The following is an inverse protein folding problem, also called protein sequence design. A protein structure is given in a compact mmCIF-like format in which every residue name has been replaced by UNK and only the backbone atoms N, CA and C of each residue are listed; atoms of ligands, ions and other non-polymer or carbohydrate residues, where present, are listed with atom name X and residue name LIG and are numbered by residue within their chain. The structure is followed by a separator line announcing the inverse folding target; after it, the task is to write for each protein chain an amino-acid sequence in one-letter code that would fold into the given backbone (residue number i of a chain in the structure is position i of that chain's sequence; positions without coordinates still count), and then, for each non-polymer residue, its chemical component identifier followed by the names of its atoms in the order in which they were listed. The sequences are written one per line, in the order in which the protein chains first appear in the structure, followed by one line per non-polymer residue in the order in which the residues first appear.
data_IF_258318348286
#
_entry.id   IF_258318348286
#
_cell.length_a   1.000
_cell.length_b   1.000
_cell.length_c   1.000
_cell.angle_alpha   90.00
_cell.angle_beta   90.00
_cell.angle_gamma   90.00
#
_symmetry.space_group_name_H-M   'P 1'
#
loop_
_entity.id
_entity.type
_entity.pdbx_description
1 polymer ?
#
# COMPACT_ATOMS: atom_id res chain seq x y z
N UNK A 1 47.34 23.07 1.78
CA UNK A 1 46.78 24.12 1.00
C UNK A 1 45.32 23.55 -0.30
N UNK A 2 44.22 23.09 0.64
CA UNK A 2 43.34 23.25 0.61
C UNK A 2 42.62 23.93 -0.98
N UNK A 3 41.88 22.89 -1.57
CA UNK A 3 40.28 23.39 -2.23
C UNK A 3 39.51 21.80 -2.09
N UNK A 4 38.78 22.55 -1.28
CA UNK A 4 37.34 22.55 -1.41
C UNK A 4 36.51 22.82 -2.90
N UNK A 5 35.89 21.85 -3.65
CA UNK A 5 35.02 21.98 -4.59
C UNK A 5 33.53 21.34 -4.48
N UNK A 6 32.70 21.91 -3.46
CA UNK A 6 31.17 21.76 -3.30
C UNK A 6 30.37 21.46 -4.87
N UNK A 7 29.98 20.93 -5.21
CA UNK A 7 29.01 20.99 -6.75
C UNK A 7 27.79 21.14 -6.22
N UNK A 8 27.36 21.74 -6.11
CA UNK A 8 25.51 22.50 -6.07
C UNK A 8 25.01 22.08 -7.43
N UNK A 9 24.31 21.30 -7.38
CA UNK A 9 23.58 20.84 -8.12
C UNK A 9 21.96 21.47 -8.20
N UNK A 10 22.05 22.44 -8.78
CA UNK A 10 20.99 23.52 -8.46
C UNK A 10 19.43 23.09 -9.67
N UNK A 11 19.03 22.17 -9.12
CA UNK A 11 17.66 21.95 -10.06
C UNK A 11 16.28 23.24 -9.65
N UNK A 12 16.00 24.21 -10.59
CA UNK A 12 15.33 24.96 -11.03
C UNK A 12 13.93 24.11 -11.50
N UNK A 13 12.30 23.94 -10.41
CA UNK A 13 11.45 24.23 -10.79
C UNK A 13 10.71 25.12 -10.31
N UNK A 14 10.59 25.58 -11.42
CA UNK A 14 9.35 26.56 -11.17
C UNK A 14 7.85 26.39 -10.62
N UNK A 15 7.50 26.73 -9.33
CA UNK A 15 6.48 26.72 -9.10
C UNK A 15 5.62 27.72 -8.95
N UNK A 16 4.68 28.38 -9.48
CA UNK A 16 3.79 29.56 -9.34
C UNK A 16 3.02 29.70 -8.19
N UNK A 17 3.75 30.84 -7.31
CA UNK A 17 3.08 30.93 -5.96
C UNK A 17 1.50 31.78 -6.39
N UNK A 18 0.61 30.95 -5.45
CA UNK A 18 -0.62 32.01 -5.52
C UNK A 18 -1.11 31.82 -3.86
N UNK A 19 -0.57 33.59 -3.55
CA UNK A 19 -0.51 33.42 -1.86
C UNK A 19 -2.10 33.77 -2.01
N UNK A 20 -2.87 33.00 -1.22
CA UNK A 20 -4.25 33.72 -0.95
C UNK A 20 -4.26 33.74 0.74
N UNK A 21 -4.26 35.54 1.54
CA UNK A 21 -4.39 35.55 2.60
C UNK A 21 -5.73 35.64 3.24
N UNK A 22 -6.25 35.01 4.04
CA UNK A 22 -7.39 34.82 4.25
C UNK A 22 -7.74 34.90 5.96
N UNK A 23 -7.88 36.38 6.62
CA UNK A 23 -7.76 36.74 7.74
C UNK A 23 -8.89 36.30 8.72
N UNK A 24 -7.81 35.90 9.76
CA UNK A 24 -8.66 35.57 11.33
C UNK A 24 -9.71 36.73 12.15
N UNK A 25 -10.71 35.58 12.50
CA UNK A 25 -11.87 36.40 12.72
C UNK A 25 -12.06 35.96 14.45
N UNK A 26 -11.73 35.60 15.20
CA UNK A 26 -12.14 35.68 16.35
C UNK A 26 -13.44 36.24 16.95
N UNK A 27 -14.48 35.66 17.25
CA UNK A 27 -15.62 35.80 17.94
C UNK A 27 -16.35 34.68 19.01
N UNK A 28 -16.08 34.70 20.58
CA UNK A 28 -16.77 34.40 21.49
C UNK A 28 -18.11 34.66 21.76
N UNK A 29 -18.30 33.69 22.68
CA UNK A 29 -19.71 34.10 23.44
C UNK A 29 -21.42 33.57 22.71
N UNK A 30 -22.24 32.54 23.30
CA UNK A 30 -23.07 32.35 24.57
C UNK A 30 -23.97 31.49 24.95
N UNK A 31 -23.93 31.05 25.85
CA UNK A 31 -24.75 30.23 26.72
C UNK A 31 -26.38 30.30 26.16
N UNK A 32 -26.99 29.07 26.50
CA UNK A 32 -28.49 28.98 27.45
C UNK A 32 -29.16 27.85 26.16
N UNK A 33 -29.35 26.36 26.44
CA UNK A 33 -30.28 26.35 27.25
C UNK A 33 -31.68 25.60 26.76
N UNK A 34 -31.82 24.83 26.77
CA UNK A 34 -33.40 24.28 27.22
C UNK A 34 -33.82 22.91 26.92
N UNK A 35 -33.64 21.72 27.33
CA UNK A 35 -35.31 20.71 27.51
C UNK A 35 -35.62 20.51 26.57
N UNK A 36 -35.46 18.85 26.34
CA UNK A 36 -37.06 18.09 26.10
C UNK A 36 -38.03 18.21 25.05
N UNK A 37 -38.25 16.91 24.58
CA UNK A 37 -39.37 16.12 24.35
C UNK A 37 -39.20 14.90 23.70
N UNK A 38 -39.48 13.18 24.21
CA UNK A 38 -39.55 12.52 23.83
C UNK A 38 -40.70 12.44 22.75
N UNK A 39 -40.41 11.42 21.71
CA UNK A 39 -41.33 10.50 21.20
C UNK A 39 -40.49 9.48 20.28
N UNK A 40 -41.08 8.35 21.38
CA UNK A 40 -40.73 7.10 20.46
C UNK A 40 -42.00 6.98 19.32
N UNK A 41 -41.25 6.30 18.22
CA UNK A 41 -42.83 6.07 17.30
C UNK A 41 -42.13 4.68 16.73
N UNK A 42 -43.17 3.50 17.57
CA UNK A 42 -43.03 2.41 16.93
C UNK A 42 -44.10 1.71 16.09
N UNK A 43 -43.85 1.58 14.95
CA UNK A 43 -44.37 1.08 13.66
C UNK A 43 -44.94 -0.42 13.57
N UNK A 44 -46.17 -0.55 14.35
CA UNK A 44 -46.67 -2.15 14.91
C UNK A 44 -47.68 -2.49 13.48
N UNK A 45 -47.26 -3.33 12.80
CA UNK A 45 -47.89 -4.06 11.97
C UNK A 45 -49.05 -5.13 12.29
N UNK A 46 -50.15 -4.36 11.88
CA UNK A 46 -51.27 -5.93 12.38
C UNK A 46 -51.20 -6.53 11.00
N UNK A 47 -51.67 -7.78 11.79
CA UNK A 47 -51.73 -9.33 10.98
C UNK A 47 -53.25 -9.86 10.92
N UNK A 48 -53.83 -9.82 10.17
CA UNK A 48 -55.31 -10.50 10.54
C UNK A 48 -55.33 -11.80 11.13
N UNK A 49 -54.08 -12.51 11.91
CA UNK A 49 -54.20 -13.92 12.56
C UNK A 49 -53.97 -13.51 14.20
N UNK A 50 -54.14 -12.30 14.75
CA UNK A 50 -53.78 -12.19 16.11
C UNK A 50 -52.10 -12.67 16.68
N UNK A 51 -51.36 -13.40 16.62
CA UNK A 51 -50.35 -13.89 16.58
C UNK A 51 -49.27 -12.42 16.76
N UNK A 52 -48.64 -12.31 17.96
CA UNK A 52 -47.47 -11.51 18.10
C UNK A 52 -46.16 -12.04 18.20
N UNK A 53 -45.77 -11.75 17.21
CA UNK A 53 -43.48 -12.70 17.19
C UNK A 53 -43.24 -11.34 17.54
N UNK A 54 -42.33 -11.35 18.66
CA UNK A 54 -41.49 -10.67 18.54
C UNK A 54 -40.65 -10.45 17.39
N UNK A 55 -40.29 -9.23 16.72
CA UNK A 55 -39.23 -9.39 15.63
C UNK A 55 -37.68 -9.10 16.83
N UNK A 56 -37.27 -10.05 17.60
CA UNK A 56 -35.61 -10.11 17.55
C UNK A 56 -34.91 -9.30 16.30
N UNK A 57 -34.90 -8.10 16.52
CA UNK A 57 -33.77 -7.62 15.41
C UNK A 57 -32.37 -7.82 16.42
N UNK A 58 -31.79 -8.85 15.75
CA UNK A 58 -30.50 -9.20 16.11
C UNK A 58 -29.66 -7.68 15.04
N UNK A 59 -29.36 -7.23 16.25
CA UNK A 59 -28.23 -6.58 16.15
C UNK A 59 -27.07 -6.51 15.31
N UNK A 60 -26.93 -6.98 14.71
CA UNK A 60 -25.40 -7.62 13.93
C UNK A 60 -24.58 -6.26 14.42
N UNK A 61 -23.82 -6.89 15.74
CA UNK A 61 -22.70 -6.00 16.18
C UNK A 61 -21.38 -6.64 15.13
N UNK A 62 -21.57 -6.06 14.04
CA UNK A 62 -19.96 -6.51 13.24
C UNK A 62 -19.71 -4.98 12.69
N UNK A 63 -19.15 -4.17 14.33
CA UNK A 63 -18.28 -3.04 13.99
C UNK A 63 -16.95 -3.62 13.89
N UNK A 64 -17.13 -3.66 12.36
CA UNK A 64 -15.38 -4.21 11.51
C UNK A 64 -14.67 -2.86 11.88
N UNK A 65 -13.97 -3.87 12.90
CA UNK A 65 -12.71 -2.71 13.63
C UNK A 65 -12.05 -2.38 12.26
N UNK A 66 -11.71 -1.04 12.44
CA UNK A 66 -11.29 0.22 11.12
C UNK A 66 -9.57 -0.83 11.27
N UNK A 67 -9.41 -1.26 10.20
CA UNK A 67 -7.75 -2.22 10.40
C UNK A 67 -7.44 -0.11 9.86
N UNK A 68 -6.11 -0.20 10.53
CA UNK A 68 -5.19 0.95 10.82
C UNK A 68 -4.60 0.61 9.46
N UNK A 69 -4.18 1.92 8.84
CA UNK A 69 -3.27 1.59 6.99
C UNK A 69 -2.53 3.28 7.58
N UNK A 70 -1.00 3.23 7.53
CA UNK A 70 -0.08 4.20 7.65
C UNK A 70 0.83 4.12 6.38
N UNK A 71 1.25 5.35 5.97
CA UNK A 71 1.94 5.19 4.95
C UNK A 71 3.24 6.39 4.97
N UNK A 72 4.62 5.41 4.53
CA UNK A 72 5.54 6.04 4.74
C UNK A 72 6.84 6.23 3.39
N UNK A 73 6.28 7.65 2.76
CA UNK A 73 7.01 7.17 1.28
C UNK A 73 8.37 7.68 1.25
N UNK A 74 8.88 6.33 0.85
CA UNK A 74 10.60 6.40 1.27
C UNK A 74 11.71 7.63 0.04
N UNK A 75 12.20 8.10 0.60
CA UNK A 75 13.24 9.83 -0.28
C UNK A 75 13.29 9.64 -1.85
N UNK A 76 14.09 7.94 -1.74
CA UNK A 76 14.10 7.40 -3.11
C UNK A 76 13.18 7.06 -3.90
N UNK A 77 12.61 7.31 -5.33
CA UNK A 77 11.74 6.99 -6.28
C UNK A 77 10.19 6.83 -5.75
N UNK A 78 9.81 8.01 -4.35
CA UNK A 78 8.90 8.00 -3.93
C UNK A 78 8.03 6.83 -3.85
N UNK A 79 8.38 5.73 -3.25
CA UNK A 79 8.19 4.21 -2.78
C UNK A 79 7.13 4.14 -1.85
N UNK A 80 5.59 3.82 -1.58
CA UNK A 80 5.16 3.84 -0.83
C UNK A 80 5.39 3.02 -0.01
N UNK A 81 5.79 2.99 1.60
CA UNK A 81 5.89 1.57 2.43
C UNK A 81 4.78 2.01 3.47
N UNK A 82 3.50 0.59 3.35
CA UNK A 82 2.89 0.76 3.97
C UNK A 82 2.97 -0.20 5.37
N UNK A 83 2.05 0.19 6.42
CA UNK A 83 2.17 -0.45 7.89
C UNK A 83 0.40 -0.53 7.81
N UNK A 84 0.19 -1.93 7.71
CA UNK A 84 -1.41 -2.77 8.37
C UNK A 84 -1.57 -3.24 9.68
N UNK A 85 -2.43 -2.89 10.03
CA UNK A 85 -2.36 -3.35 11.67
C UNK A 85 -4.32 -3.64 11.75
N UNK A 86 -4.51 -4.77 12.79
CA UNK A 86 -6.01 -5.01 12.75
C UNK A 86 -6.94 -3.57 13.73
N UNK A 87 -5.88 -3.40 14.84
CA UNK A 87 -6.67 -2.39 15.60
C UNK A 87 -5.15 -1.41 16.25
N UNK A 88 -5.47 -0.64 16.80
CA UNK A 88 -4.16 0.15 17.92
C UNK A 88 -3.85 -0.65 18.44
N UNK A 89 -2.35 -1.08 19.37
CA UNK A 89 -1.88 -1.43 20.47
C UNK A 89 -1.45 -2.88 20.01
N UNK A 90 -1.73 -3.55 18.29
CA UNK A 90 -1.86 -4.89 17.86
C UNK A 90 -0.96 -4.94 17.24
N UNK A 91 -0.48 -6.38 16.71
CA UNK A 91 0.44 -6.63 15.99
C UNK A 91 0.30 -5.92 14.72
N UNK A 92 1.51 -5.51 13.30
CA UNK A 92 0.92 -5.29 12.11
C UNK A 92 1.84 -6.04 11.07
N UNK A 93 1.50 -5.45 9.73
CA UNK A 93 2.88 -6.17 8.74
C UNK A 93 3.44 -4.71 8.14
N UNK A 94 4.62 -5.04 7.10
CA UNK A 94 5.15 -3.84 6.86
C UNK A 94 4.95 -4.35 5.11
N UNK A 95 4.51 -3.40 4.68
CA UNK A 95 4.87 -3.67 3.12
C UNK A 95 5.67 -2.53 2.32
N UNK A 96 7.02 -3.29 1.18
CA UNK A 96 7.04 -2.76 0.28
C UNK A 96 8.34 -1.53 1.12
N UNK A 97 9.15 -1.93 2.03
CA UNK A 97 10.25 -1.20 2.92
C UNK A 97 11.56 -0.68 1.64
N UNK A 98 11.17 0.70 1.27
CA UNK A 98 11.73 0.89 0.28
C UNK A 98 13.39 2.08 0.55
N UNK A 99 13.79 2.67 -0.58
CA UNK A 99 14.88 2.94 -0.47
C UNK A 99 15.15 4.41 0.67
N UNK A 100 16.21 4.66 1.75
CA UNK A 100 16.72 5.79 2.52
C UNK A 100 18.01 4.57 3.00
N UNK A 101 18.76 6.86 2.96
CA UNK A 101 19.97 6.44 4.14
C UNK A 101 20.00 6.59 4.97
N UNK A 102 20.73 5.55 6.35
CA UNK A 102 20.92 4.23 5.41
C UNK A 102 20.14 3.31 5.32
N UNK A 103 19.21 3.59 5.57
CA UNK A 103 17.32 2.69 5.13
C UNK A 103 16.80 3.19 5.65
N UNK A 104 15.55 2.36 5.40
CA UNK A 104 13.94 3.40 6.04
C UNK A 104 13.61 2.47 7.33
N UNK A 105 14.17 2.16 8.12
CA UNK A 105 14.20 1.97 9.57
C UNK A 105 13.28 2.88 10.36
N UNK A 106 14.65 3.93 10.47
CA UNK A 106 13.80 4.87 11.69
C UNK A 106 12.68 5.44 11.32
N UNK A 107 12.19 6.23 10.39
CA UNK A 107 10.92 6.38 10.30
C UNK A 107 9.68 5.32 10.29
N UNK A 108 10.27 4.16 10.02
CA UNK A 108 9.31 2.79 10.12
C UNK A 108 9.33 2.79 11.84
N UNK A 109 10.47 2.70 12.88
CA UNK A 109 10.48 2.23 14.25
C UNK A 109 9.72 3.55 14.92
N UNK A 110 9.92 4.76 14.06
CA UNK A 110 8.74 6.06 14.88
C UNK A 110 7.85 6.03 14.50
N UNK A 111 7.51 5.38 13.83
CA UNK A 111 5.74 5.03 13.38
C UNK A 111 5.25 4.05 14.28
N UNK A 112 5.68 2.65 14.63
CA UNK A 112 5.44 1.65 15.08
C UNK A 112 5.52 1.94 16.20
N UNK A 113 5.94 3.01 17.15
CA UNK A 113 6.44 3.39 18.65
C UNK A 113 5.23 4.43 18.74
N UNK A 114 4.30 5.50 17.49
CA UNK A 114 3.78 6.40 17.77
C UNK A 114 2.53 5.77 17.69
N UNK A 115 2.04 4.47 17.51
CA UNK A 115 1.06 4.16 17.49
C UNK A 115 0.81 2.46 17.81
N UNK A 116 1.86 2.27 19.05
CA UNK A 116 2.19 1.22 19.59
C UNK A 116 1.93 0.00 19.38
N UNK A 117 2.36 -0.38 17.86
CA UNK A 117 2.38 -1.57 16.55
C UNK A 117 3.28 -2.21 16.64
N UNK A 118 3.17 -3.78 17.05
CA UNK A 118 4.41 -4.63 17.12
C UNK A 118 4.36 -5.19 15.56
N UNK A 119 5.49 -5.17 14.64
CA UNK A 119 5.54 -5.97 13.29
C UNK A 119 6.37 -7.74 13.60
N UNK A 120 5.18 -8.08 12.42
CA UNK A 120 5.06 -9.26 12.48
C UNK A 120 5.90 -10.25 11.51
N UNK A 121 5.59 -9.37 10.64
CA UNK A 121 6.06 -9.65 8.99
C UNK A 121 6.35 -8.23 8.17
N UNK A 122 7.29 -8.87 7.13
CA UNK A 122 7.24 -7.79 6.18
C UNK A 122 6.66 -8.71 4.42
N UNK A 123 5.95 -7.75 3.97
CA UNK A 123 5.61 -8.19 2.75
C UNK A 123 6.01 -7.54 1.18
N UNK A 124 6.19 -8.15 0.53
CA UNK A 124 6.88 -7.45 -0.61
C UNK A 124 5.95 -7.91 -1.28
N UNK A 125 5.41 -7.16 -2.79
CA UNK A 125 4.59 -6.94 -4.22
C UNK A 125 5.47 -7.52 -4.89
N UNK A 126 6.58 -7.19 -5.21
CA UNK A 126 7.44 -7.23 -6.21
C UNK A 126 9.41 -7.51 -5.82
N UNK A 127 9.77 -7.91 -6.73
CA UNK A 127 11.14 -7.74 -6.30
C UNK A 127 12.48 -6.41 -6.86
N UNK A 128 11.32 -5.44 -7.56
CA UNK A 128 12.38 -4.22 -7.86
C UNK A 128 13.26 -3.53 -6.20
N UNK A 129 14.39 -3.29 -6.42
CA UNK A 129 15.33 -2.69 -5.63
C UNK A 129 14.84 -1.17 -4.55
N UNK A 130 13.79 -0.22 -5.08
CA UNK A 130 12.85 0.74 -4.49
C UNK A 130 11.89 0.44 -3.68
N UNK A 131 11.50 -1.34 -3.60
CA UNK A 131 10.40 -1.94 -2.88
C UNK A 131 11.63 -3.10 -1.83
N UNK A 132 12.30 -2.76 -2.22
CA UNK A 132 13.24 -4.08 -1.48
C UNK A 132 14.11 -4.15 -0.24
N UNK A 133 14.72 -2.60 -0.69
CA UNK A 133 16.05 -2.05 -0.14
C UNK A 133 16.03 -1.97 1.15
N UNK A 134 15.21 -2.06 2.21
CA UNK A 134 15.16 -2.01 3.26
C UNK A 134 14.93 -3.60 3.85
N UNK A 135 14.69 -4.12 3.77
CA UNK A 135 13.44 -5.74 3.93
C UNK A 135 15.17 -6.08 4.97
N UNK A 136 16.08 -6.70 4.34
CA UNK A 136 16.81 -7.46 5.16
C UNK A 136 17.37 -6.89 6.36
N UNK A 137 17.75 -5.47 6.76
CA UNK A 137 17.54 -4.55 7.72
C UNK A 137 16.72 -4.79 8.71
N UNK A 138 15.41 -4.82 8.26
CA UNK A 138 14.24 -4.25 8.85
C UNK A 138 14.08 -5.71 9.51
N UNK A 139 13.90 -6.88 8.60
CA UNK A 139 13.09 -8.07 9.07
C UNK A 139 13.86 -9.13 9.88
N UNK A 140 15.91 -9.04 9.62
CA UNK A 140 16.45 -9.93 10.36
C UNK A 140 16.69 -8.81 11.98
N UNK A 141 16.56 -7.40 11.87
CA UNK A 141 16.81 -6.62 12.96
C UNK A 141 15.34 -7.05 13.87
N UNK A 142 14.34 -7.03 13.33
CA UNK A 142 13.20 -7.51 14.62
C UNK A 142 13.16 -9.10 14.37
N UNK A 143 13.63 -10.34 13.73
CA UNK A 143 13.35 -11.34 13.66
C UNK A 143 12.26 -12.04 13.60
N UNK A 144 11.64 -11.59 12.37
CA UNK A 144 9.90 -11.97 11.44
C UNK A 144 10.65 -12.31 10.00
N UNK A 145 9.65 -12.75 9.52
CA UNK A 145 9.50 -13.60 8.03
C UNK A 145 9.11 -12.31 7.30
N UNK A 146 10.23 -12.10 6.03
CA UNK A 146 9.86 -11.33 4.81
C UNK A 146 9.13 -12.49 3.70
N UNK A 147 7.97 -12.35 3.12
CA UNK A 147 7.32 -12.88 2.25
C UNK A 147 7.69 -12.20 0.74
N UNK A 148 7.91 -12.87 -0.40
CA UNK A 148 8.26 -12.75 -1.62
C UNK A 148 7.62 -13.97 -2.51
N UNK A 149 7.37 -13.39 -3.89
CA UNK A 149 6.84 -14.44 -4.83
C UNK A 149 8.67 -15.02 -5.22
N UNK A 150 8.49 -16.44 -5.95
CA UNK A 150 9.21 -17.41 -5.96
C UNK A 150 9.97 -16.55 -6.96
N UNK A 151 9.23 -16.30 -8.31
CA UNK A 151 9.70 -15.72 -9.54
C UNK A 151 10.32 -14.21 -9.28
N UNK A 152 10.02 -13.68 -8.37
CA UNK A 152 10.87 -12.41 -7.66
C UNK A 152 12.22 -12.75 -6.61
N UNK A 153 12.07 -13.69 -6.08
CA UNK A 153 13.18 -13.80 -5.05
C UNK A 153 14.62 -13.91 -5.59
N UNK A 154 15.23 -13.82 -6.27
CA UNK A 154 16.66 -13.78 -7.35
C UNK A 154 16.76 -12.13 -7.54
N UNK A 155 15.78 -11.64 -7.11
CA UNK A 155 16.06 -10.15 -6.94
C UNK A 155 16.86 -9.62 -5.85
N UNK A 156 16.40 -10.10 -4.98
CA UNK A 156 17.10 -10.13 -3.69
C UNK A 156 18.31 -10.20 -3.64
N UNK A 157 19.16 -11.15 -4.21
CA UNK A 157 21.04 -11.55 -4.36
C UNK A 157 20.88 -10.40 -5.44
N UNK A 158 19.90 -10.45 -6.60
CA UNK A 158 20.98 -9.37 -7.40
C UNK A 158 20.31 -8.58 -8.72
N UNK A 159 19.49 -7.31 -8.25
CA UNK A 159 18.72 -6.68 -8.55
C UNK A 159 18.58 -6.33 -9.66
N UNK A 160 20.06 -6.81 -10.23
CA UNK A 160 20.67 -6.37 -11.92
C UNK A 160 19.58 -7.08 -12.88
N UNK A 161 18.70 -8.42 -12.17
CA UNK A 161 17.84 -8.98 -12.90
C UNK A 161 16.68 -8.15 -13.23
N UNK A 162 16.12 -7.56 -12.86
CA UNK A 162 14.55 -6.46 -12.72
C UNK A 162 15.05 -5.53 -12.85
N UNK A 163 16.40 -4.60 -12.74
CA UNK A 163 16.43 -2.88 -13.49
C UNK A 163 17.00 -3.29 -14.60
N UNK A 164 16.78 -1.90 -15.57
CA UNK A 164 17.14 -1.24 -16.52
C UNK A 164 19.04 -0.67 -16.49
N UNK A 165 19.72 -1.40 -17.44
CA UNK A 165 20.64 -0.88 -17.35
C UNK A 165 21.54 0.27 -17.85
N UNK A 166 22.00 0.83 -16.88
CA UNK A 166 22.40 2.26 -17.27
C UNK A 166 20.90 3.46 -16.70
N UNK A 167 19.87 2.42 -16.27
CA UNK A 167 18.75 2.89 -15.64
C UNK A 167 19.04 4.15 -14.46
N UNK A 168 18.15 4.49 -13.72
CA UNK A 168 18.42 5.68 -12.29
C UNK A 168 18.72 4.88 -11.32
N UNK A 169 17.96 3.19 -11.68
CA UNK A 169 18.33 2.35 -10.40
C UNK A 169 19.57 1.68 -10.16
N UNK A 170 20.36 1.55 -10.99
CA UNK A 170 21.46 1.04 -11.15
C UNK A 170 22.63 2.46 -11.11
N UNK A 171 22.63 3.55 -11.58
CA UNK A 171 23.27 5.17 -11.20
C UNK A 171 22.78 4.89 -9.77
N UNK A 172 21.66 5.00 -9.06
CA UNK A 172 21.41 5.27 -7.53
C UNK A 172 22.25 4.23 -6.92
N UNK A 173 22.66 2.82 -7.11
CA UNK A 173 23.35 1.71 -6.47
C UNK A 173 24.68 2.25 -6.42
N UNK A 174 25.37 2.49 -7.92
CA UNK A 174 26.54 3.58 -8.03
C UNK A 174 26.96 4.64 -6.90
N UNK A 175 25.73 5.45 -7.36
CA UNK A 175 26.07 6.54 -6.08
C UNK A 175 26.27 5.98 -4.65
N UNK A 176 25.23 5.31 -4.02
CA UNK A 176 25.21 5.14 -2.83
C UNK A 176 26.59 4.23 -2.36
N UNK A 177 27.22 3.58 -3.68
CA UNK A 177 28.24 2.44 -2.94
C UNK A 177 27.99 1.44 -2.84
N UNK A 178 26.86 0.69 -3.41
CA UNK A 178 26.24 -0.35 -2.48
C UNK A 178 26.33 -1.48 -4.04
N UNK A 179 27.32 -2.49 -3.28
CA UNK A 179 28.26 -3.30 -3.27
C UNK A 179 27.66 -4.91 -3.29
N UNK A 180 26.80 -5.26 -1.87
CA UNK A 180 26.42 -6.33 -2.06
C UNK A 180 25.24 -6.20 -1.46
N UNK A 181 24.22 -7.31 -1.79
CA UNK A 181 22.53 -7.66 -1.56
C UNK A 181 22.29 -9.11 -1.17
N UNK A 182 21.69 -8.75 -0.41
CA UNK A 182 21.41 -10.70 0.36
C UNK A 182 19.74 -10.51 0.92
N UNK A 183 19.41 -11.80 0.82
CA UNK A 183 17.84 -11.96 1.58
C UNK A 183 17.98 -12.03 2.69
N UNK A 184 16.59 -11.75 2.99
CA UNK A 184 16.38 -12.05 4.89
C UNK A 184 16.55 -13.47 5.36
N UNK A 185 17.36 -13.32 6.38
CA UNK A 185 17.70 -14.93 6.77
C UNK A 185 16.34 -15.56 7.17
N UNK A 186 15.07 -14.73 7.12
CA UNK A 186 13.47 -15.69 7.30
C UNK A 186 12.91 -15.13 6.24
N UNK A 187 12.93 -16.24 4.56
CA UNK A 187 12.25 -15.68 3.92
C UNK A 187 11.61 -17.10 3.36
N UNK A 188 10.03 -16.70 3.87
CA UNK A 188 8.91 -17.38 2.88
C UNK A 188 8.43 -16.97 1.19
N UNK A 189 8.71 -17.78 1.41
CA UNK A 189 8.69 -17.93 -1.27
C UNK A 189 7.24 -18.51 -0.84
N UNK A 190 6.74 -16.84 -1.85
CA UNK A 190 5.19 -17.48 -2.34
C UNK A 190 5.16 -18.04 -4.01
N UNK A 191 4.50 -19.12 -4.02
CA UNK A 191 4.80 -19.90 -5.27
C UNK A 191 3.46 -20.10 -5.80
N UNK A 192 2.24 -19.81 -5.62
CA UNK A 192 0.91 -19.57 -5.78
C UNK A 192 -0.64 -18.31 -5.06
N UNK A 193 -1.24 -18.68 -5.84
CA UNK A 193 -2.65 -17.96 -4.32
C UNK A 193 -2.45 -18.45 -3.48
N UNK A 194 -3.12 -18.07 -2.56
CA UNK A 194 -3.45 -18.53 -1.22
C UNK A 194 -4.07 -17.16 -0.34
N UNK A 195 -4.29 -17.67 0.68
CA UNK A 195 -5.00 -17.30 1.95
C UNK A 195 -4.35 -17.33 3.04
N UNK A 196 -4.06 -16.55 4.03
CA UNK A 196 -2.86 -16.27 5.21
C UNK A 196 -3.91 -15.92 6.05
N UNK A 197 -3.32 -15.42 7.11
CA UNK A 197 -3.27 -14.58 8.31
C UNK A 197 -2.38 -14.26 8.72
N UNK A 198 -2.44 -12.88 8.78
CA UNK A 198 -1.40 -12.14 9.35
C UNK A 198 -1.46 -11.00 10.31
N UNK A 199 -1.39 -10.54 11.32
CA UNK A 199 -1.57 -9.43 12.42
C UNK A 199 -3.44 -9.46 12.43
N UNK A 200 -3.66 -10.32 12.91
CA UNK A 200 -5.07 -10.88 13.45
C UNK A 200 -5.92 -10.45 11.44
N UNK A 201 -5.27 -9.90 10.14
CA UNK A 201 -5.86 -9.49 9.09
C UNK A 201 -5.92 -10.81 8.23
N UNK A 202 -7.17 -10.82 7.34
CA UNK A 202 -7.43 -11.92 6.59
C UNK A 202 -6.89 -11.20 5.10
N UNK A 203 -5.72 -12.05 4.55
CA UNK A 203 -5.03 -11.53 3.20
C UNK A 203 -4.85 -12.72 1.80
N UNK A 204 -5.86 -12.36 1.11
CA UNK A 204 -5.55 -12.85 -0.13
C UNK A 204 -4.47 -12.59 -1.26
N UNK A 205 -3.53 -13.91 -1.23
CA UNK A 205 -2.54 -13.28 -2.01
C UNK A 205 -3.07 -13.64 -3.75
N UNK A 206 -2.79 -13.06 -4.42
CA UNK A 206 -2.93 -13.38 -5.93
C UNK A 206 -1.66 -12.70 -6.62
N UNK A 207 -1.02 -13.46 -7.37
CA UNK A 207 0.24 -13.60 -8.20
C UNK A 207 -0.80 -12.64 -9.62
N UNK A 208 -0.03 -11.69 -9.39
CA UNK A 208 -0.58 -10.70 -10.70
C UNK A 208 1.10 -9.97 -11.94
N UNK A 209 1.17 -11.02 -12.57
CA UNK A 209 2.53 -10.52 -13.40
C UNK A 209 2.38 -9.87 -14.41
N UNK A 210 3.55 -8.83 -15.08
CA UNK A 210 3.30 -8.23 -15.45
C UNK A 210 3.86 -6.97 -15.84
N UNK A 211 4.29 -6.03 -14.58
CA UNK A 211 5.27 -5.16 -13.75
C UNK A 211 6.64 -5.94 -13.73
N UNK A 212 6.80 -6.87 -12.67
CA UNK A 212 7.49 -8.12 -13.05
C UNK A 212 6.86 -9.31 -13.09
N UNK A 213 7.85 -10.51 -13.63
CA UNK A 213 7.43 -11.43 -13.52
C UNK A 213 6.59 -12.27 -11.98
N UNK A 214 6.77 -12.17 -10.89
CA UNK A 214 6.57 -12.13 -9.41
C UNK A 214 5.49 -11.03 -8.50
N UNK A 215 5.16 -10.02 -9.59
CA UNK A 215 4.44 -9.47 -8.97
C UNK A 215 3.23 -9.73 -8.92
N UNK A 216 2.66 -9.22 -7.38
CA UNK A 216 1.68 -9.99 -6.57
C UNK A 216 1.08 -8.97 -6.17
N UNK A 217 -0.03 -8.88 -5.69
CA UNK A 217 -1.56 -8.19 -5.04
C UNK A 217 -1.80 -8.62 -3.80
N UNK A 218 -2.29 -7.89 -2.67
CA UNK A 218 -3.13 -8.41 -1.80
C UNK A 218 -3.96 -7.62 -1.38
N UNK A 219 -5.17 -8.71 -1.17
CA UNK A 219 -6.65 -7.86 -0.51
C UNK A 219 -6.52 -8.42 0.47
N UNK A 220 -6.68 -7.48 1.25
CA UNK A 220 -6.89 -7.27 2.97
C UNK A 220 -7.94 -7.31 3.44
N UNK A 221 -8.52 -7.92 4.04
CA UNK A 221 -10.19 -8.21 4.77
C UNK A 221 -10.79 -7.26 4.09
N UNK A 222 -11.21 -7.74 2.64
CA UNK A 222 -12.12 -7.56 1.85
C UNK A 222 -12.44 -5.76 1.82
N UNK A 223 -11.39 -5.05 2.43
CA UNK A 223 -11.20 -3.63 2.05
C UNK A 223 -10.39 -2.93 1.50
N UNK A 224 -8.94 -3.97 1.78
CA UNK A 224 -7.84 -2.73 0.79
C UNK A 224 -7.44 -4.05 0.15
N UNK A 225 -6.49 -3.01 -1.07
CA UNK A 225 -5.90 -4.23 -2.35
C UNK A 225 -4.86 -3.53 -2.01
N UNK A 226 -3.12 -4.01 -1.73
CA UNK A 226 -2.05 -3.57 -2.07
C UNK A 226 -1.77 -3.90 -3.23
N UNK A 227 -1.69 -3.31 -4.24
CA UNK A 227 -1.05 -3.14 -5.40
C UNK A 227 0.31 -3.34 -5.87
N UNK A 228 1.12 -2.85 -5.26
CA UNK A 228 1.94 -3.01 -5.69
C UNK A 228 2.24 -1.83 -6.77
N UNK A 229 2.77 -2.17 -7.92
CA UNK A 229 3.32 -1.51 -9.31
C UNK A 229 2.21 -2.18 -10.50
N UNK A 230 0.99 -2.70 -9.90
CA UNK A 230 0.28 -3.35 -10.99
C UNK A 230 -0.53 -2.20 -11.02
N UNK A 231 -1.12 -1.51 -9.87
CA UNK A 231 -2.07 -0.43 -10.82
C UNK A 231 -1.31 0.76 -9.81
N UNK A 232 -1.87 1.89 -10.47
CA UNK A 232 -1.92 3.29 -9.55
C UNK A 232 -3.01 4.00 -10.05
N UNK A 233 -2.95 5.47 -9.28
CA UNK A 233 -4.13 6.39 -9.30
C UNK A 233 -4.07 6.71 -10.67
N UNK A 234 -4.82 6.34 -11.78
CA UNK A 234 -4.93 6.69 -13.31
C UNK A 234 -3.57 6.23 -14.18
N UNK A 235 -2.80 5.06 -14.04
CA UNK A 235 -1.68 4.48 -14.48
C UNK A 235 -1.39 3.09 -13.95
N UNK A 236 -0.90 2.44 -14.90
CA UNK A 236 0.10 1.19 -14.49
C UNK A 236 1.09 1.00 -14.26
N UNK A 237 2.15 0.12 -13.77
CA UNK A 237 3.21 -0.15 -13.70
C UNK A 237 4.06 -0.38 -14.92
N UNK A 238 5.52 0.54 -15.45
CA UNK A 238 5.41 0.28 -17.01
C UNK A 238 6.28 -1.38 -16.67
N UNK A 239 6.56 -1.74 -18.43
CA UNK A 239 6.50 -3.19 -18.62
C UNK A 239 7.34 -3.53 -19.35
N UNK A 240 8.26 -2.46 -19.01
CA UNK A 240 9.57 -2.42 -20.36
C UNK A 240 10.86 -2.74 -19.89
N UNK A 241 11.17 -2.96 -18.74
CA UNK A 241 11.68 -3.33 -17.97
C UNK A 241 12.41 -5.30 -17.96
N UNK A 242 13.48 -5.25 -17.44
CA UNK A 242 13.91 -7.01 -17.34
C UNK A 242 12.65 -7.88 -16.58
N UNK A 243 12.09 -8.98 -16.89
CA UNK A 243 11.33 -9.28 -16.29
C UNK A 243 9.31 -9.06 -16.46
N UNK A 244 9.66 -7.67 -16.71
CA UNK A 244 8.01 -7.00 -17.31
C UNK A 244 7.95 -7.56 -18.72
N UNK A 245 6.41 -7.70 -18.71
CA UNK A 245 5.87 -8.26 -19.87
C UNK A 245 4.67 -7.17 -20.12
N UNK A 246 3.99 -6.66 -20.90
CA UNK A 246 2.90 -5.94 -21.83
C UNK A 246 1.93 -6.81 -21.32
N UNK A 247 1.66 -7.88 -22.27
CA UNK A 247 0.75 -9.02 -22.49
C UNK A 247 0.32 -9.76 -20.49
N UNK A 248 1.09 -10.02 -20.54
CA UNK A 248 1.04 -10.25 -18.79
C UNK A 248 0.41 -8.98 -18.01
N UNK A 249 0.66 -7.76 -18.41
CA UNK A 249 -0.26 -6.90 -17.40
C UNK A 249 -1.29 -7.06 -18.15
N UNK A 250 -1.97 -7.03 -19.06
CA UNK A 250 -2.97 -7.25 -19.90
C UNK A 250 -3.58 -8.32 -19.17
N UNK A 251 -3.48 -9.55 -18.94
CA UNK A 251 -4.08 -10.71 -18.89
C UNK A 251 -4.08 -10.45 -17.38
N UNK A 252 -3.33 -9.84 -16.45
CA UNK A 252 -3.53 -9.53 -15.04
C UNK A 252 -5.04 -8.24 -14.93
N UNK A 253 -4.86 -7.38 -15.22
CA UNK A 253 -5.56 -6.32 -15.70
C UNK A 253 -6.79 -7.01 -15.98
N UNK A 254 -7.19 -7.91 -16.69
CA UNK A 254 -8.54 -8.36 -17.34
C UNK A 254 -9.08 -9.47 -16.39
N UNK A 255 -7.98 -10.12 -15.47
CA UNK A 255 -8.58 -11.39 -14.94
C UNK A 255 -8.49 -11.55 -13.41
N UNK A 256 -7.46 -10.11 -13.01
CA UNK A 256 -7.39 -9.95 -11.69
C UNK A 256 -7.99 -8.71 -11.10
N UNK A 257 -7.48 -7.26 -11.46
CA UNK A 257 -8.17 -6.34 -11.67
C UNK A 257 -9.35 -5.76 -11.51
N UNK A 258 -10.09 -6.55 -12.75
CA UNK A 258 -11.18 -5.76 -13.43
C UNK A 258 -12.39 -6.81 -12.44
N UNK A 259 -12.72 -7.82 -12.30
CA UNK A 259 -13.20 -8.64 -11.45
C UNK A 259 -13.47 -8.37 -9.72
N UNK A 260 -12.35 -7.27 -9.57
CA UNK A 260 -12.52 -7.06 -7.92
C UNK A 260 -13.75 -5.80 -7.64
N UNK A 261 -14.04 -6.18 -6.39
CA UNK A 261 -15.23 -5.20 -5.93
C UNK A 261 -14.82 -3.91 -6.06
N UNK A 262 -16.22 -2.81 -6.47
CA UNK A 262 -15.70 -1.40 -6.51
C UNK A 262 -15.22 -0.84 -5.19
N UNK A 263 -15.67 -1.31 -3.92
CA UNK A 263 -15.25 -0.49 -2.80
C UNK A 263 -13.71 -0.89 -2.40
N UNK A 264 -13.36 -1.41 -2.92
CA UNK A 264 -11.74 -1.44 -2.05
C UNK A 264 -10.82 -0.14 -2.31
N UNK A 265 -10.27 -0.33 -1.36
CA UNK A 265 -9.38 1.49 -1.62
C UNK A 265 -7.96 0.38 -1.89
N UNK A 266 -7.34 1.25 -2.65
CA UNK A 266 -6.18 0.22 -3.28
C UNK A 266 -5.07 1.45 -2.92
N UNK A 267 -4.17 0.77 -2.34
CA UNK A 267 -2.76 0.82 -1.73
C UNK A 267 -1.42 0.80 -2.66
N UNK A 268 -1.17 1.52 -3.35
CA UNK A 268 -0.40 1.16 -4.46
C UNK A 268 0.79 1.74 -3.93
N UNK A 269 2.14 0.88 -4.87
CA UNK A 269 3.43 1.35 -4.89
C UNK A 269 4.20 2.91 -4.99
N UNK A 270 3.33 3.66 -5.32
CA UNK A 270 4.16 4.73 -5.56
C UNK A 270 2.51 5.60 -5.79
N UNK A 271 2.54 7.07 -5.36
CA UNK A 271 1.63 7.87 -5.62
C UNK A 271 0.57 7.77 -4.65
N UNK A 272 -0.39 8.52 -5.32
CA UNK A 272 -1.69 8.43 -3.70
C UNK A 272 -2.38 7.44 -4.21
N UNK A 273 -3.58 6.99 -2.82
CA UNK A 273 -4.16 6.01 -2.88
C UNK A 273 -5.76 6.28 -3.78
N UNK A 274 -5.72 5.18 -4.32
CA UNK A 274 -7.53 5.24 -4.99
C UNK A 274 -8.25 4.13 -4.47
N UNK A 275 -9.22 3.73 -5.55
CA UNK A 275 -10.46 3.08 -5.38
C UNK A 275 -10.36 2.12 -6.60
N UNK A 276 -10.99 0.99 -6.56
CA UNK A 276 -11.14 0.06 -7.87
C UNK A 276 -11.99 0.75 -8.76
N UNK A 277 -13.38 1.66 -8.07
CA UNK A 277 -14.53 1.96 -8.92
C UNK A 277 -14.08 3.23 -9.50
N UNK A 278 -13.12 4.28 -8.59
CA UNK A 278 -12.81 5.40 -10.02
C UNK A 278 -11.58 4.81 -11.14
N UNK A 279 -10.67 3.83 -10.45
CA UNK A 279 -9.63 3.19 -11.60
C UNK A 279 -10.58 2.29 -12.74
N UNK A 280 -11.83 1.86 -12.75
CA UNK A 280 -12.45 1.03 -13.67
C UNK A 280 -13.04 1.96 -14.60
N UNK A 281 -13.31 3.59 -13.82
CA UNK A 281 -13.76 4.67 -14.51
C UNK A 281 -12.89 5.36 -15.69
N UNK A 282 -11.97 5.73 -14.92
CA UNK A 282 -10.86 6.68 -15.50
C UNK A 282 -9.41 6.54 -15.72
N UNK A 283 -8.73 4.92 -15.36
CA UNK A 283 -7.89 4.75 -16.21
C UNK A 283 -7.69 3.81 -17.12
N UNK A 284 -7.31 4.71 -18.21
CA UNK A 284 -7.25 4.54 -19.71
C UNK A 284 -6.46 3.21 -19.90
N UNK A 285 -5.89 2.69 -18.92
CA UNK A 285 -5.02 1.07 -19.12
C UNK A 285 -6.12 -0.02 -18.66
N UNK A 286 -7.58 0.53 -17.87
CA UNK A 286 -8.72 -0.41 -17.46
C UNK A 286 -9.64 -0.32 -18.79
N UNK A 287 -9.34 0.53 -19.44
CA UNK A 287 -10.63 0.55 -21.06
C UNK A 287 -10.14 -0.84 -21.80
N UNK A 288 -11.58 -0.85 -22.73
CA UNK A 288 -11.14 -1.54 -23.70
C UNK A 288 -10.03 -1.98 -24.46
N UNK A 289 -10.42 -0.57 -25.27
CA UNK A 289 -9.60 0.01 -26.51
C UNK A 289 -8.12 -0.36 -25.89
N UNK A 290 -7.38 -0.28 -24.41
CA UNK A 290 -5.94 -0.51 -24.22
C UNK A 290 -6.05 -1.84 -24.21
N UNK A 291 -7.22 -2.61 -23.18
CA UNK A 291 -6.88 -4.37 -22.76
C UNK A 291 -7.44 -4.81 -24.10
N UNK A 292 -7.80 -4.48 -25.39
CA UNK A 292 -7.67 -5.53 -26.83
C UNK A 292 -6.95 -5.41 -27.70
N UNK A 293 -6.01 -4.09 -27.55
CA UNK A 293 -5.08 -3.97 -28.40
C UNK A 293 -4.02 -4.77 -28.12
#
# INVERSE_FOLDING_TARGET
MSAEAALRLDFAISVGLISIVLPFVARSDLLRSSRSCLAGGDHLWWSPKGTLFPLVFKKSSSGSARVIVENIVAPYFETNCWILASSPNSECFIVDPGIAQPNLLRPIKETLRQKNLKPVAVVLTHGHLDHTFSVVPLADGYGIPALIHTRDRGALLNPYQVITKGGPTEELIKALGISKFSEPSNLRVLESEEKIEIAGLHISITHAPGHTAGSTIFTVSDNYLISGDVLFAGAIGRTDMPSGSMKDMKETLKKKILPLPNELIVLPGHGPQTTIARERQKNPYLQTDFLES
#
